data_IF_446741787006
#
_entry.id   IF_446741787006
#
_cell.length_a   1.000
_cell.length_b   1.000
_cell.length_c   1.000
_cell.angle_alpha   90.00
_cell.angle_beta   90.00
_cell.angle_gamma   90.00
#
_symmetry.space_group_name_H-M   'P 1'
#
loop_
_entity.id
_entity.type
_entity.pdbx_description
1 polymer ?
#
# COMPACT_ATOMS: atom_id res chain seq x y z
N UNK A 1 -10.71 18.11 11.59
CA UNK A 1 -11.66 16.94 12.40
C UNK A 1 -10.15 16.22 12.15
N UNK A 2 -9.32 16.08 13.32
CA UNK A 2 -8.48 15.36 13.45
C UNK A 2 -8.92 14.29 13.55
N UNK A 3 -9.12 13.12 13.13
CA UNK A 3 -9.67 11.34 13.22
C UNK A 3 -8.70 10.83 14.51
N UNK A 4 -8.83 10.73 15.50
CA UNK A 4 -7.75 9.83 16.34
C UNK A 4 -7.75 8.75 15.67
N UNK A 5 -6.44 8.17 15.92
CA UNK A 5 -6.39 7.19 14.37
C UNK A 5 -6.85 5.76 14.85
N UNK A 6 -7.19 5.76 16.24
CA UNK A 6 -8.40 4.63 16.95
C UNK A 6 -9.99 5.15 16.72
N UNK A 7 -10.13 5.74 15.76
CA UNK A 7 -11.84 6.09 15.48
C UNK A 7 -11.26 5.45 13.76
N UNK A 8 -10.39 5.18 13.26
CA UNK A 8 -10.72 4.76 12.08
C UNK A 8 -11.09 3.02 11.83
N UNK A 9 -11.70 2.95 10.58
CA UNK A 9 -12.10 1.82 10.52
C UNK A 9 -11.14 1.08 9.90
N UNK A 10 -9.68 1.26 9.28
CA UNK A 10 -8.94 0.77 8.42
C UNK A 10 -7.99 1.84 9.36
N UNK A 11 -6.36 0.87 9.12
CA UNK A 11 -5.37 1.27 8.87
C UNK A 11 -4.79 -0.10 7.76
N UNK A 12 -3.22 1.02 7.07
CA UNK A 12 -1.97 0.10 6.77
C UNK A 12 -0.94 0.53 6.87
N UNK A 13 -0.26 -0.60 7.49
CA UNK A 13 0.79 -0.43 8.26
C UNK A 13 2.53 -1.50 7.14
N UNK A 14 3.29 -0.41 6.71
CA UNK A 14 4.88 -0.73 6.23
C UNK A 14 4.89 -1.59 7.65
N UNK A 15 5.90 -2.63 7.27
CA UNK A 15 6.16 -3.47 7.70
C UNK A 15 8.44 -3.07 8.25
N UNK A 16 8.50 -2.40 7.48
CA UNK A 16 9.74 -1.71 7.81
C UNK A 16 10.45 -0.60 8.16
N UNK A 17 10.91 0.01 9.10
CA UNK A 17 11.71 1.69 9.08
C UNK A 17 12.07 2.22 8.06
N UNK A 18 10.93 3.26 7.44
CA UNK A 18 12.05 3.85 6.50
C UNK A 18 11.91 3.28 5.01
N UNK A 19 10.66 2.27 4.64
CA UNK A 19 10.62 1.72 3.51
C UNK A 19 9.12 3.09 2.67
N UNK A 20 8.67 3.92 3.70
CA UNK A 20 8.50 4.82 3.01
C UNK A 20 6.95 4.75 2.19
N UNK A 21 6.40 3.13 3.18
CA UNK A 21 4.80 3.08 2.88
C UNK A 21 3.92 4.13 3.62
N UNK A 22 3.07 4.10 2.29
CA UNK A 22 2.19 5.13 2.15
C UNK A 22 2.20 6.53 1.52
N UNK A 23 3.95 6.52 1.27
CA UNK A 23 3.79 7.63 0.60
C UNK A 23 3.26 8.39 -0.71
N UNK A 24 3.21 7.83 -1.37
CA UNK A 24 2.00 7.82 -2.46
C UNK A 24 1.06 7.02 -2.35
N UNK A 25 -0.16 7.62 -3.17
CA UNK A 25 -1.67 7.11 -2.66
C UNK A 25 -2.23 7.04 -4.11
N UNK A 26 -2.90 6.12 -4.69
CA UNK A 26 -3.75 6.31 -5.96
C UNK A 26 -4.98 5.59 -5.86
N UNK A 27 -6.11 6.19 -6.63
CA UNK A 27 -6.99 5.36 -6.50
C UNK A 27 -7.09 4.51 -7.62
N UNK A 28 -7.05 3.35 -7.80
CA UNK A 28 -7.11 2.43 -8.85
C UNK A 28 -7.91 1.91 -9.74
N UNK A 29 -9.44 2.60 -8.80
CA UNK A 29 -10.65 2.82 -9.46
C UNK A 29 -10.95 1.07 -9.08
N UNK A 30 -12.37 0.31 -9.80
CA UNK A 30 -12.59 -1.40 -9.53
C UNK A 30 -12.19 -1.85 -10.34
N UNK A 31 -10.48 -2.31 -10.34
CA UNK A 31 -9.91 -3.14 -11.36
C UNK A 31 -10.26 -4.63 -11.30
N UNK A 32 -10.93 -5.43 -10.12
CA UNK A 32 -11.21 -6.48 -10.23
C UNK A 32 -12.61 -7.03 -10.45
N UNK A 33 -13.86 -6.00 -10.77
CA UNK A 33 -14.86 -5.87 -11.58
C UNK A 33 -15.95 -6.28 -9.79
N UNK A 34 -16.11 -5.82 -8.86
CA UNK A 34 -16.31 -6.37 -7.71
C UNK A 34 -17.37 -5.45 -7.49
N UNK A 35 -17.44 -4.14 -8.32
CA UNK A 35 -18.22 -3.12 -7.41
C UNK A 35 -17.74 -2.36 -6.54
N UNK A 36 -16.34 -2.26 -6.06
CA UNK A 36 -15.58 -1.25 -5.17
C UNK A 36 -14.69 -1.05 -5.82
N UNK A 37 -14.16 0.45 -4.89
CA UNK A 37 -12.81 1.02 -5.54
C UNK A 37 -11.69 0.21 -4.93
N UNK A 38 -10.60 -0.19 -5.42
CA UNK A 38 -9.25 -0.05 -5.02
C UNK A 38 -8.17 0.80 -5.09
N UNK A 39 -7.62 0.57 -4.32
CA UNK A 39 -6.32 1.46 -3.91
C UNK A 39 -5.18 0.78 -4.34
N UNK A 40 -3.76 2.13 -4.86
CA UNK A 40 -2.47 1.82 -4.94
C UNK A 40 -2.03 2.32 -3.48
N UNK A 41 -1.23 1.87 -3.22
CA UNK A 41 0.03 2.37 -2.14
C UNK A 41 1.40 1.83 -2.63
N UNK A 42 2.23 3.04 -2.66
CA UNK A 42 3.64 3.15 -2.57
C UNK A 42 4.74 3.17 -1.45
N UNK A 43 5.72 2.23 -1.68
CA UNK A 43 6.47 2.07 -0.44
C UNK A 43 7.96 2.57 -1.13
N UNK A 44 8.50 3.50 -1.95
CA UNK A 44 9.51 4.12 -3.12
C UNK A 44 10.84 3.57 -2.32
N UNK A 45 11.05 3.61 -0.94
CA UNK A 45 12.55 3.28 -0.42
C UNK A 45 12.36 1.84 0.13
N UNK A 46 10.98 0.96 0.33
CA UNK A 46 11.23 -0.85 0.61
C UNK A 46 13.06 -0.93 0.02
N UNK A 47 13.70 -1.87 0.41
CA UNK A 47 15.07 -1.88 0.36
C UNK A 47 15.12 -3.89 -0.47
N UNK A 48 13.74 -4.61 -0.34
CA UNK A 48 14.12 -6.08 -0.96
C UNK A 48 14.88 -5.95 -1.98
N UNK A 49 14.80 -5.24 -2.79
CA UNK A 49 15.14 -5.70 -4.31
C UNK A 49 17.01 -4.34 -4.16
N UNK A 50 16.99 -3.65 -3.20
CA UNK A 50 18.46 -3.54 -3.19
C UNK A 50 17.43 -2.00 -2.87
N UNK A 51 18.73 -0.91 -2.55
CA UNK A 51 18.29 0.33 -1.57
C UNK A 51 17.66 1.35 -2.83
N UNK A 52 16.34 0.98 -1.82
CA UNK A 52 14.91 2.23 -2.26
C UNK A 52 14.93 1.27 -3.67
N UNK A 53 14.50 -0.06 -4.25
CA UNK A 53 13.91 -0.77 -5.72
C UNK A 53 12.74 -0.32 -4.88
N UNK A 54 12.37 -0.07 -3.92
CA UNK A 54 10.85 0.34 -4.01
C UNK A 54 9.58 -0.63 -4.13
N UNK A 55 8.87 -0.43 -3.49
CA UNK A 55 7.50 -2.02 -3.66
C UNK A 55 5.52 -0.85 -4.22
N UNK A 56 5.01 -1.44 -4.89
CA UNK A 56 3.69 -0.68 -5.35
C UNK A 56 2.73 -1.47 -4.48
N UNK A 57 1.56 -1.33 -3.82
CA UNK A 57 0.54 -2.16 -3.69
C UNK A 57 -0.33 -2.30 -3.64
N UNK A 58 -1.43 -3.44 -4.55
CA UNK A 58 -2.83 -3.08 -5.08
C UNK A 58 -3.24 -3.89 -3.87
N UNK A 59 -4.34 -2.87 -3.30
CA UNK A 59 -5.32 -3.53 -1.84
C UNK A 59 -6.86 -3.18 -2.69
N UNK A 60 -7.65 -4.86 -2.74
CA UNK A 60 -8.68 -4.22 -3.60
C UNK A 60 -9.63 -4.04 -2.23
N UNK A 61 -10.61 -3.31 -3.19
CA UNK A 61 -12.48 -2.28 -2.14
C UNK A 61 -12.73 -4.13 -1.59
N UNK A 62 -13.67 -3.89 -0.47
CA UNK A 62 -14.34 -4.72 -0.06
C UNK A 62 -15.68 -4.30 0.84
N UNK A 63 -16.64 -4.81 0.15
CA UNK A 63 -18.32 -4.38 0.97
C UNK A 63 -17.93 -4.32 2.70
N UNK A 64 -17.12 -5.08 3.29
CA UNK A 64 -17.00 -5.14 4.60
C UNK A 64 -16.03 -4.18 5.19
N UNK A 65 -15.33 -3.45 4.24
CA UNK A 65 -13.87 -2.83 4.18
C UNK A 65 -13.32 -3.32 4.71
N UNK A 66 -11.43 -2.72 5.33
CA UNK A 66 -10.17 -3.15 5.20
C UNK A 66 -10.29 -3.16 7.28
N UNK A 67 -9.43 -3.88 7.78
CA UNK A 67 -9.07 -4.01 8.87
C UNK A 67 -8.06 -3.24 9.52
N UNK A 68 -7.66 -3.20 10.79
CA UNK A 68 -6.99 -2.06 11.56
C UNK A 68 -5.55 -2.98 11.35
N UNK A 69 -4.53 -2.03 11.02
CA UNK A 69 -2.96 -2.66 11.09
C UNK A 69 -2.60 -3.76 9.51
N UNK A 70 -3.44 -3.53 8.36
CA UNK A 70 -3.51 -4.29 7.49
C UNK A 70 -1.69 -4.09 6.74
N UNK A 71 -1.02 -5.26 6.99
CA UNK A 71 0.75 -4.92 6.04
C UNK A 71 0.56 -5.27 4.94
N UNK A 72 1.55 -4.91 4.50
CA UNK A 72 1.74 -5.22 2.88
C UNK A 72 2.00 -6.56 2.45
N UNK A 73 2.11 -7.45 3.55
CA UNK A 73 1.92 -9.36 3.14
C UNK A 73 0.35 -9.69 3.54
N UNK A 74 -0.58 -8.91 3.43
CA UNK A 74 -2.14 -9.57 3.80
C UNK A 74 -2.73 -8.44 2.60
N UNK A 75 -2.23 -8.10 1.59
CA UNK A 75 -2.92 -6.79 0.53
C UNK A 75 -2.51 -7.93 -0.52
N UNK A 76 -3.76 -7.45 -1.67
CA UNK A 76 -3.63 -8.46 -2.48
C UNK A 76 -2.96 -8.61 -4.10
N UNK A 77 -2.22 -7.66 -4.16
CA UNK A 77 -1.07 -7.68 -5.11
C UNK A 77 -0.08 -6.90 -4.76
N UNK A 78 1.61 -6.81 -5.19
CA UNK A 78 2.49 -6.06 -5.30
C UNK A 78 3.40 -6.00 -6.20
N UNK A 79 4.00 -5.28 -6.92
CA UNK A 79 4.99 -4.96 -7.62
C UNK A 79 6.33 -4.25 -7.31
N UNK A 80 7.49 -5.26 -7.33
CA UNK A 80 8.55 -4.79 -6.57
C UNK A 80 9.35 -4.21 -7.92
N UNK A 81 10.19 -3.37 -7.57
CA UNK A 81 11.24 -2.79 -8.44
C UNK A 81 12.37 -3.64 -8.55
N UNK A 82 12.54 -3.95 -9.81
CA UNK A 82 13.69 -5.09 -10.14
C UNK A 82 15.26 -4.81 -9.83
N UNK A 83 15.29 -3.38 -9.25
CA UNK A 83 16.95 -2.98 -8.90
C UNK A 83 17.06 -1.71 -8.34
N UNK A 84 18.25 -1.52 -7.96
CA UNK A 84 18.31 -0.20 -6.40
C UNK A 84 18.34 0.80 -7.55
N UNK A 85 17.06 1.72 -6.62
CA UNK A 85 17.03 3.20 -7.15
C UNK A 85 15.59 3.15 -8.48
N UNK A 86 14.95 1.94 -8.68
CA UNK A 86 14.06 1.95 -9.45
C UNK A 86 12.97 2.97 -8.62
N UNK A 87 12.77 2.99 -7.60
CA UNK A 87 12.01 3.52 -7.07
C UNK A 87 10.32 3.33 -6.95
N UNK A 88 10.38 1.76 -7.28
CA UNK A 88 8.72 1.66 -7.22
C UNK A 88 7.62 2.45 -6.38
N UNK A 89 6.70 2.69 -6.92
CA UNK A 89 5.80 3.28 -6.19
C UNK A 89 6.08 4.55 -5.47
N UNK A 90 7.00 5.34 -6.12
CA UNK A 90 7.24 7.20 -5.97
C UNK A 90 6.07 7.79 -6.63
#
# INVERSE_FOLDING_TARGET
MDTELDLSSATFIGDDINDWYGHSLAAAGDVNGDGYNDIIIGAPHNGDAGVKAGHTYLVLGQRSGWLMNVKPSEVDASFRGETAGDESGY
#
